data_IF_025207412160
#
_entry.id   IF_025207412160
#
_cell.length_a   1.000
_cell.length_b   1.000
_cell.length_c   1.000
_cell.angle_alpha   90.00
_cell.angle_beta   90.00
_cell.angle_gamma   90.00
#
_symmetry.space_group_name_H-M   'P 1'
#
loop_
_entity.id
_entity.type
_entity.pdbx_description
1 polymer ?
#
# COMPACT_ATOMS: atom_id res chain seq x y z
N UNK A 1 40.03 -26.15 23.96
CA UNK A 1 39.47 -24.81 23.32
C UNK A 1 39.24 -25.31 21.89
N UNK A 2 37.88 -25.54 22.04
CA UNK A 2 37.05 -26.04 20.47
C UNK A 2 37.33 -24.37 19.59
N UNK A 3 37.78 -24.76 18.34
CA UNK A 3 38.04 -23.76 17.69
C UNK A 3 36.82 -23.95 16.55
N UNK A 4 35.58 -23.49 17.18
CA UNK A 4 34.61 -22.50 16.13
C UNK A 4 34.80 -22.37 14.83
N UNK A 5 34.77 -23.82 13.54
CA UNK A 5 34.88 -23.50 12.49
C UNK A 5 34.44 -22.29 11.99
N UNK A 6 35.20 -21.10 11.00
CA UNK A 6 35.10 -20.27 10.47
C UNK A 6 33.70 -20.81 9.09
N UNK A 7 33.60 -21.64 8.99
CA UNK A 7 32.64 -22.08 7.89
C UNK A 7 31.06 -22.11 8.53
N UNK A 8 30.98 -22.35 10.00
CA UNK A 8 29.57 -21.85 10.21
C UNK A 8 29.02 -20.38 10.69
N UNK A 9 29.91 -19.76 10.75
CA UNK A 9 29.50 -18.36 10.70
C UNK A 9 29.13 -18.06 8.96
N UNK A 10 30.05 -18.28 7.81
CA UNK A 10 29.45 -18.33 6.51
C UNK A 10 27.97 -18.81 6.12
N UNK A 11 28.13 -19.95 6.47
CA UNK A 11 26.73 -20.53 6.29
C UNK A 11 25.47 -19.99 7.18
N UNK A 12 25.80 -19.56 8.85
CA UNK A 12 24.95 -18.74 8.94
C UNK A 12 24.58 -17.30 8.34
N UNK A 13 25.74 -16.62 7.78
CA UNK A 13 25.48 -15.77 6.51
C UNK A 13 25.01 -15.83 5.40
N UNK A 14 24.61 -16.91 5.03
CA UNK A 14 24.37 -17.13 4.04
C UNK A 14 22.57 -17.55 4.64
N UNK A 15 22.41 -18.44 5.12
CA UNK A 15 20.88 -18.40 5.47
C UNK A 15 20.72 -16.98 6.41
N UNK A 16 20.97 -16.18 6.50
CA UNK A 16 20.27 -14.83 6.49
C UNK A 16 19.82 -14.02 5.72
N UNK A 17 21.15 -13.93 4.57
CA UNK A 17 20.67 -13.65 3.12
C UNK A 17 19.47 -13.96 2.84
N UNK A 18 19.46 -15.48 3.03
CA UNK A 18 18.11 -16.06 2.34
C UNK A 18 16.61 -15.02 3.55
N UNK A 19 16.77 -15.07 4.57
CA UNK A 19 15.72 -14.83 5.32
C UNK A 19 15.16 -13.37 5.25
N UNK A 20 15.95 -12.66 4.51
CA UNK A 20 15.94 -11.16 4.31
C UNK A 20 14.51 -11.19 2.94
N UNK A 21 14.65 -11.96 2.11
CA UNK A 21 13.32 -12.31 1.23
C UNK A 21 12.04 -12.73 2.10
N UNK A 22 12.08 -12.98 3.01
CA UNK A 22 10.47 -13.09 3.70
C UNK A 22 9.95 -11.84 4.48
N UNK A 23 10.69 -10.23 4.38
CA UNK A 23 9.78 -9.27 4.81
C UNK A 23 8.94 -8.67 4.53
N UNK A 24 7.76 -8.50 4.99
CA UNK A 24 6.59 -7.45 4.67
C UNK A 24 7.08 -6.60 4.56
N UNK A 25 6.56 -5.51 3.69
CA UNK A 25 6.69 -3.88 3.55
C UNK A 25 5.42 -3.71 4.07
N UNK A 26 5.19 -2.17 5.03
CA UNK A 26 4.07 -1.48 5.38
C UNK A 26 4.18 0.26 5.02
N UNK A 27 3.28 0.82 4.68
CA UNK A 27 2.71 1.99 5.22
C UNK A 27 1.90 3.03 4.59
N UNK A 28 1.30 3.86 4.61
CA UNK A 28 0.41 4.76 4.35
C UNK A 28 1.15 5.55 2.69
N UNK A 29 -0.31 5.67 2.37
CA UNK A 29 -0.45 6.72 1.33
C UNK A 29 -1.79 7.57 1.34
N UNK A 30 -2.02 8.67 1.38
CA UNK A 30 -2.61 9.94 0.60
C UNK A 30 -3.32 10.48 0.03
N UNK A 31 -4.56 10.07 -0.83
CA UNK A 31 -5.03 11.54 -1.53
C UNK A 31 -4.82 12.62 -1.16
N UNK A 32 -4.42 13.42 -2.59
CA UNK A 32 -4.79 14.83 -2.36
C UNK A 32 -6.06 15.49 -1.88
N UNK A 33 -5.83 16.47 -1.59
CA UNK A 33 -7.40 16.92 -1.16
C UNK A 33 -8.18 17.03 -1.92
N UNK A 34 -9.64 17.11 -2.07
CA UNK A 34 -10.53 17.40 -2.80
C UNK A 34 -11.65 18.54 -2.52
N UNK A 35 -11.50 19.69 -3.45
CA UNK A 35 -12.61 20.70 -3.29
C UNK A 35 -13.44 20.48 -3.55
N UNK A 36 -14.64 21.22 -2.97
CA UNK A 36 -16.19 21.30 -3.36
C UNK A 36 -16.02 21.50 -4.70
N UNK A 37 -17.02 20.75 -5.65
CA UNK A 37 -17.47 21.23 -6.91
C UNK A 37 -16.29 20.42 -7.94
N UNK A 38 -15.18 19.91 -7.42
CA UNK A 38 -14.25 18.89 -8.47
C UNK A 38 -15.34 17.57 -8.73
N UNK A 39 -14.72 16.92 -9.81
CA UNK A 39 -14.94 15.15 -9.65
C UNK A 39 -13.53 14.70 -9.28
N UNK A 40 -13.29 14.04 -8.41
CA UNK A 40 -12.03 14.11 -7.53
C UNK A 40 -11.83 11.99 -7.89
N UNK A 41 -10.85 11.66 -8.50
CA UNK A 41 -10.24 10.54 -8.62
C UNK A 41 -8.85 10.61 -8.18
N UNK A 42 -8.19 9.18 -7.61
CA UNK A 42 -6.62 9.57 -7.38
C UNK A 42 -5.66 8.43 -7.50
N UNK A 43 -5.09 8.85 -8.59
CA UNK A 43 -3.92 7.78 -8.50
C UNK A 43 -2.11 7.90 -8.14
N UNK A 44 -2.26 7.33 -6.80
CA UNK A 44 -0.56 7.50 -6.14
C UNK A 44 -0.07 6.19 -5.88
N UNK A 45 1.13 6.63 -6.82
CA UNK A 45 2.15 5.74 -6.99
C UNK A 45 3.17 5.13 -5.34
N UNK A 46 3.11 4.37 -5.04
CA UNK A 46 3.99 3.95 -3.65
C UNK A 46 5.25 3.01 -4.15
N UNK A 47 6.87 3.42 -3.88
CA UNK A 47 7.21 2.51 -3.86
C UNK A 47 7.79 1.90 -2.68
N UNK A 48 8.32 0.75 -3.45
CA UNK A 48 8.45 -0.30 -2.07
C UNK A 48 9.92 0.12 -1.67
N UNK A 49 10.37 0.51 -0.05
CA UNK A 49 12.01 0.31 0.15
C UNK A 49 12.88 -0.41 -0.50
N UNK A 50 12.94 -1.84 -0.78
CA UNK A 50 13.23 -2.56 -1.51
C UNK A 50 12.38 -3.27 -2.58
N UNK A 51 13.02 -3.71 -3.60
CA UNK A 51 12.29 -4.79 -4.62
C UNK A 51 12.02 -5.90 -3.93
N UNK A 52 10.58 -6.83 -4.31
CA UNK A 52 10.54 -8.08 -4.11
C UNK A 52 11.34 -8.52 -5.07
N UNK A 53 11.37 -9.63 -4.97
CA UNK A 53 12.09 -10.89 -6.02
C UNK A 53 10.73 -11.16 -7.31
N UNK A 54 9.50 -10.81 -7.16
CA UNK A 54 8.66 -11.14 -7.80
C UNK A 54 7.10 -10.26 -7.35
N UNK A 55 5.99 -9.76 -8.10
CA UNK A 55 4.96 -8.84 -7.65
C UNK A 55 4.65 -9.58 -6.30
N UNK A 56 4.50 -8.64 -5.34
CA UNK A 56 3.88 -9.47 -3.63
C UNK A 56 2.61 -9.35 -3.85
N UNK A 57 1.95 -9.64 -2.74
CA UNK A 57 0.34 -9.98 -2.83
C UNK A 57 0.66 -8.16 -1.96
N UNK A 58 -0.69 -7.50 -2.07
CA UNK A 58 -0.80 -5.96 -1.41
C UNK A 58 -1.99 -5.98 -0.54
N UNK A 59 -2.67 -5.89 0.53
CA UNK A 59 -3.55 -5.57 1.23
C UNK A 59 -3.79 -4.16 1.56
N UNK A 60 -4.58 -3.71 1.81
CA UNK A 60 -4.64 -2.02 1.73
C UNK A 60 -5.94 -2.21 2.82
N UNK A 61 -6.04 -1.66 3.58
CA UNK A 61 -7.30 -0.72 4.47
C UNK A 61 -7.17 0.84 4.62
N UNK A 62 -8.72 1.04 4.91
CA UNK A 62 -9.05 2.45 5.10
C UNK A 62 -8.11 2.83 7.06
N UNK A 63 -7.71 4.49 6.06
CA UNK A 63 -7.03 4.51 7.51
C UNK A 63 -7.11 5.72 8.14
N UNK A 64 -7.95 6.85 6.96
CA UNK A 64 -8.24 8.10 7.11
C UNK A 64 -9.61 8.58 6.45
N UNK A 65 -10.68 8.81 6.58
CA UNK A 65 -11.81 9.07 6.08
C UNK A 65 -12.30 10.90 6.34
N UNK A 66 -12.06 11.61 5.45
CA UNK A 66 -12.60 12.74 5.63
C UNK A 66 -13.70 13.12 4.59
N UNK A 67 -14.79 12.90 5.24
CA UNK A 67 -16.31 13.08 4.12
C UNK A 67 -17.13 14.19 4.28
N UNK A 68 -17.78 14.78 2.90
CA UNK A 68 -18.95 15.68 3.30
C UNK A 68 -20.39 15.07 4.06
N UNK A 69 -20.72 15.84 5.38
CA UNK A 69 -22.04 15.41 6.05
C UNK A 69 -23.32 15.01 5.03
N UNK A 70 -23.55 16.05 4.09
CA UNK A 70 -24.45 16.18 3.12
C UNK A 70 -24.70 14.96 2.50
N UNK A 71 -24.73 13.87 2.24
CA UNK A 71 -24.33 12.70 1.06
C UNK A 71 -23.73 11.37 1.81
N UNK A 72 -24.25 10.25 0.47
CA UNK A 72 -23.33 8.97 1.04
C UNK A 72 -21.91 8.72 0.99
N UNK A 73 -21.61 8.00 1.88
CA UNK A 73 -19.90 7.62 1.19
C UNK A 73 -19.89 6.57 0.50
N UNK A 74 -19.37 6.24 -0.27
CA UNK A 74 -19.36 5.78 -1.59
C UNK A 74 -17.42 5.65 -2.18
N UNK A 75 -16.99 5.10 -1.58
CA UNK A 75 -15.51 4.96 -2.68
C UNK A 75 -14.79 2.95 -2.89
N UNK A 76 -14.05 3.26 -3.36
CA UNK A 76 -13.29 1.91 -3.48
C UNK A 76 -11.40 2.34 -3.35
N UNK A 77 -10.98 1.63 -2.83
CA UNK A 77 -9.40 1.58 -2.10
C UNK A 77 -9.12 0.30 -2.65
N UNK A 78 -8.48 0.85 -4.01
CA UNK A 78 -7.67 -1.15 -4.55
C UNK A 78 -6.21 -0.47 -5.06
N UNK A 79 -5.28 -1.48 -4.23
CA UNK A 79 -3.67 -1.41 -4.58
C UNK A 79 -3.96 -2.27 -6.70
N UNK A 80 -3.37 -1.11 -7.59
CA UNK A 80 -3.52 -1.71 -8.78
C UNK A 80 -1.87 -1.85 -9.31
N UNK A 81 -1.56 -2.16 -10.65
CA UNK A 81 -0.54 -1.91 -11.31
C UNK A 81 0.72 -2.81 -10.36
N UNK A 82 0.52 -3.55 -9.10
CA UNK A 82 1.24 -4.02 -8.66
C UNK A 82 2.56 -4.28 -9.24
N UNK A 83 3.84 -4.42 -9.06
CA UNK A 83 5.37 -5.06 -10.02
C UNK A 83 6.09 -5.08 -8.57
N UNK A 84 7.13 -5.55 -8.71
CA UNK A 84 8.07 -5.55 -7.81
C UNK A 84 8.79 -4.42 -7.40
N UNK A 85 8.63 -3.15 -7.77
CA UNK A 85 8.95 -2.20 -7.21
C UNK A 85 8.35 -1.34 -6.37
N UNK A 86 6.60 -1.77 -6.74
CA UNK A 86 5.72 -0.83 -5.90
C UNK A 86 4.21 -1.51 -6.72
N UNK A 87 3.58 -0.39 -6.39
CA UNK A 87 1.87 -0.61 -7.07
C UNK A 87 1.57 0.96 -7.06
N UNK A 88 0.32 1.36 -7.83
CA UNK A 88 -0.60 2.42 -7.53
C UNK A 88 -1.57 2.37 -6.75
N UNK A 89 -1.84 3.02 -5.53
CA UNK A 89 -3.32 3.27 -5.16
C UNK A 89 -4.22 3.91 -5.84
N UNK A 90 -4.87 3.53 -5.92
CA UNK A 90 -6.52 3.88 -7.01
C UNK A 90 -7.22 3.88 -5.59
N UNK A 91 -7.49 5.77 -5.45
CA UNK A 91 -8.81 5.78 -4.39
C UNK A 91 -9.82 6.21 -5.50
N UNK A 92 -11.00 5.52 -5.27
CA UNK A 92 -12.17 5.87 -6.52
C UNK A 92 -13.59 6.50 -5.88
N UNK A 93 -13.91 7.09 -6.26
CA UNK A 93 -15.17 8.00 -5.64
C UNK A 93 -16.38 7.93 -6.63
N UNK A 94 -17.51 7.58 -6.02
CA UNK A 94 -18.40 6.72 -7.16
C UNK A 94 -19.69 7.93 -6.56
N UNK A 95 -20.87 8.16 -7.36
CA UNK A 95 -22.44 8.76 -6.94
C UNK A 95 -21.68 10.61 -6.68
N UNK A 96 -20.74 11.08 -7.30
CA UNK A 96 -20.56 12.48 -7.10
C UNK A 96 -21.79 13.07 -8.45
N UNK A 97 -22.08 12.73 -9.01
CA UNK A 97 -23.34 13.13 -9.64
C UNK A 97 -24.66 12.89 -8.94
N UNK A 98 -24.92 12.32 -7.61
CA UNK A 98 -26.52 11.89 -7.03
C UNK A 98 -26.74 12.91 -6.43
N UNK A 99 -28.18 13.20 -5.75
CA UNK A 99 -28.14 14.71 -5.19
C UNK A 99 -28.53 13.35 -3.72
N UNK A 100 -28.40 13.87 -2.68
CA UNK A 100 -27.36 14.59 -2.62
C UNK A 100 -26.10 13.77 -3.14
N UNK A 101 -25.01 14.60 -3.66
CA UNK A 101 -23.63 13.94 -3.63
C UNK A 101 -22.48 13.49 -2.81
N UNK A 102 -22.30 12.38 -3.47
CA UNK A 102 -20.61 11.90 -2.82
C UNK A 102 -19.93 12.63 -2.78
N UNK A 103 -19.51 13.29 -1.18
CA UNK A 103 -18.31 13.90 -1.79
C UNK A 103 -17.12 13.51 -0.31
N UNK A 104 -15.71 13.31 -0.84
CA UNK A 104 -14.94 12.68 -0.48
C UNK A 104 -13.71 13.90 -0.47
N UNK A 105 -13.65 14.73 0.79
CA UNK A 105 -12.44 15.67 0.96
C UNK A 105 -10.78 15.17 1.08
N UNK A 106 -10.73 14.07 1.43
CA UNK A 106 -9.76 13.02 1.74
C UNK A 106 -9.50 11.92 2.20
N UNK A 107 -8.64 10.65 1.74
CA UNK A 107 -8.57 9.32 2.20
C UNK A 107 -6.79 9.25 2.41
N UNK A 108 -7.15 8.38 3.30
CA UNK A 108 -5.66 7.49 4.01
C UNK A 108 -5.70 6.07 3.69
N UNK A 109 -4.95 5.51 2.67
CA UNK A 109 -4.67 4.10 3.13
C UNK A 109 -3.95 3.43 3.77
N UNK A 110 -3.98 2.43 4.68
CA UNK A 110 -3.09 2.01 5.32
C UNK A 110 -2.54 0.87 4.28
N UNK A 111 -1.34 0.10 3.87
CA UNK A 111 -0.69 -0.53 3.10
C UNK A 111 -0.07 -1.73 3.71
N UNK A 112 0.03 -2.69 3.23
CA UNK A 112 0.95 -4.13 3.51
C UNK A 112 1.19 -4.91 2.17
N UNK A 113 2.41 -5.15 1.99
CA UNK A 113 3.04 -6.26 0.88
C UNK A 113 3.83 -6.81 1.53
N UNK A 114 3.38 -8.18 0.56
CA UNK A 114 4.18 -9.50 1.61
C UNK A 114 4.07 -10.11 0.11
N UNK A 115 5.81 -10.83 0.16
CA UNK A 115 6.09 -11.77 -0.92
C UNK A 115 4.86 -13.05 -0.62
N UNK A 116 4.64 -13.70 -1.89
CA UNK A 116 3.99 -14.57 -1.77
C UNK A 116 4.64 -15.90 -1.36
N UNK A 117 3.79 -16.52 -0.52
CA UNK A 117 3.89 -17.99 0.19
C UNK A 117 3.74 -19.25 -0.59
#
# INVERSE_FOLDING_TARGET
>A
MTQMSSIYCLLLLLCLGAYASGQCQVGFVTSDYCREGQNCQWLKYVSFKKPFPSPPDVVTALALLDSWRGGNIRLNMRPTSISTHGFVMNFGVWGQNTDPPTHIYRLKAAWTACPKV
#
